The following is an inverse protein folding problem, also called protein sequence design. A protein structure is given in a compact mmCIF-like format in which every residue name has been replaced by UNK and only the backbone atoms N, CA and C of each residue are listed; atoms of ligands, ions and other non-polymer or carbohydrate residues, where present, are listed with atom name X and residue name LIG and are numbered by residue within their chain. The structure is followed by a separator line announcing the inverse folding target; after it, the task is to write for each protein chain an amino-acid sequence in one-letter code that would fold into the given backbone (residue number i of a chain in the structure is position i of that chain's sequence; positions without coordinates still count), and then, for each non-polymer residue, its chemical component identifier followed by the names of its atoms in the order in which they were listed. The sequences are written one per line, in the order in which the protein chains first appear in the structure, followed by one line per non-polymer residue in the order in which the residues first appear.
data_IF_042252932829
#
_entry.id   IF_042252932829
#
_cell.length_a   1.000
_cell.length_b   1.000
_cell.length_c   1.000
_cell.angle_alpha   90.00
_cell.angle_beta   90.00
_cell.angle_gamma   90.00
#
_symmetry.space_group_name_H-M   'P 1'
#
loop_
_entity.id
_entity.type
_entity.pdbx_description
1 polymer ?
#
# COMPACT_ATOMS: atom_id res chain seq x y z
N UNK A 1 -24.61 -3.86 12.50
CA UNK A 1 -24.99 -4.35 11.40
C UNK A 1 -24.89 -3.97 10.31
N UNK A 2 -23.59 -4.03 9.11
CA UNK A 2 -23.79 -3.76 7.88
C UNK A 2 -24.23 -4.82 7.08
N UNK A 3 -25.56 -4.84 6.07
CA UNK A 3 -26.07 -5.25 5.47
C UNK A 3 -25.26 -4.34 4.04
N UNK A 4 -25.25 -5.69 3.07
CA UNK A 4 -24.12 -5.22 1.26
C UNK A 4 -25.24 -5.54 0.61
N UNK A 5 -25.72 -4.42 -0.03
CA UNK A 5 -26.66 -5.45 -1.58
C UNK A 5 -25.65 -5.09 -2.85
N UNK A 6 -25.72 -5.98 -3.61
CA UNK A 6 -25.08 -6.27 -4.70
C UNK A 6 -26.28 -6.18 -5.52
N UNK A 7 -26.03 -4.94 -7.09
CA UNK A 7 -26.68 -4.70 -8.05
C UNK A 7 -26.25 -5.84 -9.00
N UNK A 8 -25.64 -6.88 -8.51
CA UNK A 8 -25.80 -8.31 -9.46
C UNK A 8 -25.48 -9.48 -9.15
N UNK A 9 -25.78 -10.58 -9.63
CA UNK A 9 -26.01 -11.86 -9.33
C UNK A 9 -24.66 -12.82 -9.01
N UNK A 10 -23.97 -13.78 -8.17
CA UNK A 10 -22.55 -13.92 -7.82
C UNK A 10 -23.16 -15.14 -8.26
N UNK A 11 -22.04 -15.42 -9.59
CA UNK A 11 -22.08 -16.46 -10.12
C UNK A 11 -21.64 -17.66 -9.57
N UNK A 12 -20.31 -17.49 -8.64
CA UNK A 12 -19.97 -18.31 -7.59
C UNK A 12 -19.83 -18.14 -6.49
N UNK A 13 -20.09 -19.49 -5.42
CA UNK A 13 -20.08 -19.72 -3.96
C UNK A 13 -18.60 -19.78 -3.60
N UNK A 14 -18.01 -18.91 -2.94
CA UNK A 14 -16.97 -19.40 -2.13
C UNK A 14 -17.37 -20.76 -1.07
N UNK A 15 -16.64 -21.63 -1.27
CA UNK A 15 -16.93 -22.98 -0.78
C UNK A 15 -16.34 -23.29 0.86
N UNK A 16 -15.58 -21.99 1.30
CA UNK A 16 -15.78 -22.34 2.82
C UNK A 16 -15.28 -20.38 3.27
N UNK A 17 -16.30 -19.91 4.13
CA UNK A 17 -15.86 -18.81 4.90
C UNK A 17 -14.99 -19.21 5.84
N UNK A 18 -13.80 -18.74 5.67
CA UNK A 18 -12.48 -18.47 6.84
C UNK A 18 -12.46 -17.17 7.25
N UNK A 19 -11.98 -17.69 8.66
CA UNK A 19 -12.23 -16.28 9.32
C UNK A 19 -10.48 -15.71 8.84
N UNK A 20 -10.94 -14.26 8.70
CA UNK A 20 -9.79 -13.42 7.94
C UNK A 20 -9.78 -12.58 9.08
N UNK A 21 -8.07 -12.80 9.71
CA UNK A 21 -7.60 -11.51 10.86
C UNK A 21 -6.88 -10.42 9.79
N UNK A 22 -7.33 -9.50 10.77
CA UNK A 22 -6.88 -8.07 9.90
C UNK A 22 -5.71 -7.77 10.05
N UNK A 23 -5.15 -8.43 11.04
CA UNK A 23 -3.67 -7.90 10.98
C UNK A 23 -2.36 -8.49 10.84
N UNK A 24 -2.75 -9.72 10.49
CA UNK A 24 -1.28 -10.44 10.26
C UNK A 24 -1.56 -11.96 9.45
N UNK A 25 -2.22 -11.77 8.64
CA UNK A 25 -2.60 -13.42 7.52
C UNK A 25 -1.49 -13.53 6.72
N UNK A 26 -0.60 -14.32 7.07
CA UNK A 26 0.27 -14.87 5.56
C UNK A 26 -1.14 -15.60 5.04
N UNK A 27 -1.24 -15.33 3.58
CA UNK A 27 -1.57 -16.37 3.21
C UNK A 27 -3.16 -15.97 3.44
N UNK A 28 -4.64 -15.53 3.59
CA UNK A 28 -5.72 -15.34 2.82
C UNK A 28 -5.72 -16.17 1.51
N UNK A 29 -5.28 -16.93 1.25
CA UNK A 29 -6.00 -17.29 -0.08
C UNK A 29 -7.55 -17.73 0.18
N UNK A 30 -8.10 -16.74 -0.24
CA UNK A 30 -9.10 -16.84 -0.16
C UNK A 30 -9.49 -17.54 -1.35
N UNK A 31 -10.21 -18.81 -1.16
CA UNK A 31 -10.55 -19.54 -1.92
C UNK A 31 -11.06 -19.35 -3.05
N UNK A 32 -10.99 -18.24 -3.87
CA UNK A 32 -12.00 -17.36 -5.60
C UNK A 32 -11.43 -18.22 -6.32
N UNK A 33 -11.73 -18.86 -7.08
CA UNK A 33 -11.44 -18.98 -8.37
C UNK A 33 -11.17 -17.63 -9.26
N UNK A 34 -11.02 -16.67 -8.56
CA UNK A 34 -10.92 -15.53 -9.51
C UNK A 34 -9.02 -15.45 -9.43
N UNK A 35 -8.81 -16.28 -10.37
CA UNK A 35 -7.76 -15.89 -10.94
C UNK A 35 -6.90 -14.65 -10.86
N UNK A 36 -6.24 -13.82 -10.10
CA UNK A 36 -5.65 -12.78 -10.05
C UNK A 36 -4.83 -12.61 -11.33
N UNK A 37 -4.52 -11.26 -12.09
CA UNK A 37 -4.15 -11.22 -13.09
C UNK A 37 -2.23 -11.02 -13.12
N UNK A 38 -1.26 -11.90 -13.99
CA UNK A 38 0.03 -11.71 -13.44
C UNK A 38 0.13 -10.03 -13.10
N UNK A 39 1.37 -10.03 -11.65
CA UNK A 39 1.94 -8.98 -11.88
C UNK A 39 2.72 -8.18 -13.08
N UNK A 40 2.80 -6.98 -13.10
CA UNK A 40 3.35 -6.25 -14.47
C UNK A 40 4.16 -5.24 -13.53
N UNK A 41 5.38 -5.08 -14.38
CA UNK A 41 6.47 -4.14 -14.22
C UNK A 41 5.47 -2.50 -13.60
N UNK A 42 5.81 -1.72 -12.88
CA UNK A 42 5.41 -0.37 -12.74
C UNK A 42 6.11 0.55 -13.49
N UNK A 43 5.67 1.58 -13.78
CA UNK A 43 6.23 3.14 -14.52
C UNK A 43 7.36 3.53 -13.77
N UNK A 44 8.14 4.08 -14.51
CA UNK A 44 9.33 5.02 -13.60
C UNK A 44 9.24 6.21 -13.02
N UNK A 45 9.72 6.58 -12.06
CA UNK A 45 9.59 8.18 -12.04
C UNK A 45 10.82 8.22 -10.97
N UNK A 46 11.15 9.19 -11.41
CA UNK A 46 12.38 10.18 -10.96
C UNK A 46 11.75 10.96 -9.44
N UNK A 47 12.25 10.17 -8.52
CA UNK A 47 11.49 11.01 -6.70
C UNK A 47 12.39 12.38 -6.37
N UNK A 48 11.76 12.90 -6.15
CA UNK A 48 12.22 14.28 -5.96
C UNK A 48 12.56 14.33 -4.08
N UNK A 49 13.72 14.57 -3.74
CA UNK A 49 13.97 14.62 -2.70
C UNK A 49 12.84 15.26 -1.57
N UNK A 50 12.79 16.37 -1.93
CA UNK A 50 11.69 17.39 -1.61
C UNK A 50 10.29 16.83 -1.15
N UNK A 51 9.82 15.80 -2.29
CA UNK A 51 8.48 14.90 -1.87
C UNK A 51 8.89 13.80 -0.14
N UNK A 52 9.98 13.45 -0.60
CA UNK A 52 10.30 12.10 1.10
C UNK A 52 10.11 13.61 2.19
N UNK A 53 10.67 14.61 2.05
CA UNK A 53 10.38 15.23 3.04
C UNK A 53 9.45 15.84 3.48
N UNK A 54 8.68 16.51 2.63
CA UNK A 54 6.65 16.83 2.84
C UNK A 54 6.15 14.97 3.30
N UNK A 55 6.39 13.75 2.75
CA UNK A 55 5.84 12.83 3.38
C UNK A 55 6.38 12.78 4.75
N UNK A 56 7.92 13.14 5.37
CA UNK A 56 8.33 12.67 6.48
C UNK A 56 7.68 14.07 7.60
N UNK A 57 7.51 15.19 6.87
CA UNK A 57 6.94 16.13 7.86
C UNK A 57 5.58 15.86 8.61
N UNK A 58 4.49 15.35 7.30
CA UNK A 58 3.11 14.80 7.38
C UNK A 58 2.95 13.74 8.21
N UNK A 59 4.09 12.86 8.39
CA UNK A 59 3.72 11.87 9.44
C UNK A 59 4.40 11.92 10.98
N UNK A 60 5.42 12.77 10.85
CA UNK A 60 5.46 13.70 11.94
C UNK A 60 4.56 14.36 12.62
N UNK A 61 3.76 14.75 11.90
CA UNK A 61 2.76 15.70 12.55
C UNK A 61 1.47 14.78 12.82
N UNK A 62 1.60 13.51 12.32
CA UNK A 62 0.49 12.29 12.77
C UNK A 62 -0.72 13.17 12.62
N UNK A 63 -1.54 12.12 11.55
CA UNK A 63 -3.02 11.95 11.95
C UNK A 63 -3.99 12.01 13.29
N UNK A 64 -5.25 12.69 13.21
CA UNK A 64 -5.65 12.59 14.35
C UNK A 64 -5.79 11.24 15.36
N UNK A 65 -6.01 10.36 14.26
CA UNK A 65 -6.22 9.26 15.22
C UNK A 65 -5.29 8.57 15.72
N UNK A 66 -4.10 8.49 14.92
CA UNK A 66 -2.56 8.28 15.48
C UNK A 66 -2.44 8.64 16.71
N UNK A 67 -3.01 10.26 16.58
CA UNK A 67 -2.65 11.13 17.92
C UNK A 67 -2.87 10.76 19.17
N UNK A 68 -4.59 10.88 18.58
CA UNK A 68 -5.53 10.44 19.62
C UNK A 68 -4.99 8.73 20.53
N UNK A 69 -4.86 7.48 19.63
CA UNK A 69 -4.93 6.62 20.05
C UNK A 69 -3.06 5.98 19.69
N UNK A 70 -2.50 6.41 19.41
CA UNK A 70 -1.37 5.38 18.99
C UNK A 70 -1.11 4.18 18.33
N UNK A 71 -2.57 3.47 18.23
CA UNK A 71 -2.86 2.18 17.55
C UNK A 71 -3.08 2.15 16.23
N UNK A 72 -2.77 3.01 15.16
CA UNK A 72 -3.45 2.80 13.86
C UNK A 72 -2.39 3.16 13.38
N UNK A 73 -2.55 2.77 11.97
CA UNK A 73 -1.98 3.04 10.74
C UNK A 73 -1.79 4.02 9.68
N UNK A 74 -0.86 4.90 9.57
CA UNK A 74 -0.99 5.60 8.55
C UNK A 74 -0.95 5.41 6.97
N UNK A 75 -1.95 6.24 6.04
CA UNK A 75 -1.10 5.78 4.51
C UNK A 75 -1.32 7.29 4.48
N UNK A 76 -0.50 7.30 3.03
CA UNK A 76 -0.45 8.92 2.41
C UNK A 76 -0.28 8.83 1.23
N UNK A 77 -0.90 9.38 0.07
CA UNK A 77 -1.18 9.36 -1.77
C UNK A 77 -0.55 10.70 -1.84
N UNK A 78 0.85 11.05 -2.21
CA UNK A 78 1.17 12.15 -2.64
C UNK A 78 1.50 12.45 -4.19
N UNK A 79 1.10 13.16 -5.09
CA UNK A 79 1.80 13.50 -6.23
C UNK A 79 2.30 14.89 -6.57
N UNK A 80 3.21 14.52 -7.35
CA UNK A 80 4.00 16.26 -7.48
C UNK A 80 4.60 17.00 -6.49
N UNK A 81 4.58 16.53 -5.54
CA UNK A 81 4.77 16.90 -4.07
C UNK A 81 4.03 17.22 -3.24
N UNK A 82 2.97 17.48 -3.80
CA UNK A 82 0.94 17.23 -3.47
C UNK A 82 0.80 16.17 -2.34
N UNK A 83 0.21 16.27 -1.20
CA UNK A 83 -0.23 15.16 -0.26
C UNK A 83 -1.93 15.17 -1.33
N UNK A 84 -2.04 14.63 -1.63
CA UNK A 84 -3.83 14.49 -2.40
C UNK A 84 -4.77 13.66 -1.31
N UNK A 85 -4.10 12.78 -0.44
CA UNK A 85 -5.11 11.79 0.74
C UNK A 85 -4.32 11.14 1.62
N UNK A 86 -4.85 11.33 2.34
CA UNK A 86 -4.31 10.30 3.96
C UNK A 86 -4.87 10.08 4.69
N UNK A 87 -5.04 8.78 5.12
CA UNK A 87 -5.88 7.92 6.00
C UNK A 87 -5.57 7.06 7.08
N UNK A 88 -6.50 6.80 7.67
CA UNK A 88 -5.68 5.49 8.88
C UNK A 88 -6.52 4.37 8.87
N UNK A 89 -6.02 3.93 9.94
CA UNK A 89 -6.54 2.07 9.75
C UNK A 89 -5.88 1.33 11.25
N UNK A 90 -6.63 0.57 11.11
CA UNK A 90 -6.14 -0.74 12.35
C UNK A 90 -4.98 -1.30 11.96
N UNK A 91 -5.49 -2.13 10.65
CA UNK A 91 -4.66 -2.94 9.97
C UNK A 91 -3.69 -2.14 8.81
N UNK A 92 -2.39 -2.13 8.57
CA UNK A 92 -1.65 -1.42 8.29
C UNK A 92 -2.02 -1.89 6.14
N UNK A 93 -2.83 -3.08 5.96
CA UNK A 93 -3.38 -3.29 4.78
C UNK A 93 -4.59 -2.83 4.33
N UNK A 94 -5.12 -2.30 5.51
CA UNK A 94 -6.56 -1.49 4.81
C UNK A 94 -6.41 -0.13 4.58
N UNK A 95 -5.12 0.52 5.25
CA UNK A 95 -4.51 1.81 5.20
C UNK A 95 -4.21 1.91 3.81
N UNK A 96 -3.66 1.18 3.58
CA UNK A 96 -2.72 1.03 2.08
C UNK A 96 -3.91 0.45 1.04
N UNK A 97 -4.73 0.06 1.17
CA UNK A 97 -6.31 -0.70 0.40
C UNK A 97 -7.64 0.82 0.61
N UNK A 98 -7.25 1.44 0.99
CA UNK A 98 -8.35 3.23 1.86
C UNK A 98 -7.70 4.16 0.77
N UNK A 99 -6.58 4.23 0.33
CA UNK A 99 -5.38 4.91 0.16
C UNK A 99 -5.43 4.55 -1.80
N UNK A 100 -5.54 3.59 -2.10
CA UNK A 100 -5.70 3.11 -3.47
C UNK A 100 -7.25 3.11 -3.56
N UNK A 101 -7.57 2.77 -3.45
CA UNK A 101 -9.34 2.55 -3.45
C UNK A 101 -9.83 4.30 -3.87
N UNK A 102 -9.40 4.85 -2.52
CA UNK A 102 -10.18 6.39 -2.82
C UNK A 102 -8.98 7.18 -4.09
N UNK A 103 -8.05 7.19 -4.60
CA UNK A 103 -7.54 7.55 -5.95
C UNK A 103 -7.95 6.97 -6.70
N UNK A 104 -8.78 5.36 -7.28
CA UNK A 104 -9.52 4.84 -7.89
C UNK A 104 -10.79 5.43 -8.16
N UNK A 105 -11.37 5.90 -6.80
CA UNK A 105 -13.19 6.38 -6.91
C UNK A 105 -12.61 7.98 -7.95
N UNK A 106 -11.27 8.73 -7.26
CA UNK A 106 -11.38 9.93 -7.92
C UNK A 106 -11.00 9.80 -9.43
N UNK A 107 -10.60 8.66 -9.89
CA UNK A 107 -9.98 9.16 -11.54
C UNK A 107 -8.46 9.23 -11.43
N UNK A 108 -7.66 9.86 -10.24
CA UNK A 108 -6.48 9.63 -9.81
C UNK A 108 -5.38 8.83 -10.80
N UNK A 109 -4.34 8.92 -11.50
CA UNK A 109 -3.76 8.15 -11.71
C UNK A 109 -2.52 7.89 -11.09
N UNK A 110 -2.93 5.95 -10.98
CA UNK A 110 -1.81 5.77 -9.39
C UNK A 110 -0.08 5.67 -10.27
N UNK A 111 -0.15 5.13 -11.22
CA UNK A 111 1.02 5.49 -12.36
C UNK A 111 1.92 6.93 -11.59
N UNK A 112 1.13 8.00 -10.98
CA UNK A 112 1.78 9.14 -11.38
C UNK A 112 1.97 9.48 -9.48
N UNK A 113 1.90 8.90 -8.87
CA UNK A 113 1.78 8.75 -7.37
C UNK A 113 2.88 8.11 -6.34
N UNK A 114 3.11 8.60 -5.66
CA UNK A 114 3.85 7.86 -4.47
C UNK A 114 3.06 7.60 -3.31
N UNK A 115 2.97 6.25 -2.80
CA UNK A 115 2.22 5.73 -1.53
C UNK A 115 3.41 5.81 -0.72
N UNK A 116 3.05 6.26 0.50
CA UNK A 116 3.53 6.03 1.99
C UNK A 116 2.69 5.37 3.00
N UNK A 117 3.34 4.62 3.84
CA UNK A 117 2.50 3.65 5.02
C UNK A 117 3.35 3.85 5.81
N UNK A 118 3.31 3.64 7.09
CA UNK A 118 3.95 3.70 8.98
C UNK A 118 3.92 2.51 9.09
N UNK A 119 3.77 1.29 8.36
CA UNK A 119 3.17 0.04 8.89
C UNK A 119 4.67 -0.72 8.28
N UNK A 120 5.10 -2.16 8.63
CA UNK A 120 6.09 -2.43 8.01
C UNK A 120 5.20 -3.09 6.54
N UNK A 121 6.61 -3.37 5.61
CA UNK A 121 6.67 -3.50 4.20
C UNK A 121 6.97 -5.40 4.06
N UNK A 122 5.49 -5.90 4.38
CA UNK A 122 6.63 -6.95 4.22
C UNK A 122 5.64 -7.87 2.77
N UNK A 123 6.37 -8.76 1.63
CA UNK A 123 5.62 -9.26 0.30
C UNK A 123 4.22 -9.14 -0.33
N UNK A 124 3.57 -9.03 0.61
CA UNK A 124 1.73 -8.71 0.54
C UNK A 124 1.81 -7.11 0.04
N UNK A 125 2.50 -6.39 0.89
CA UNK A 125 2.21 -4.85 0.84
C UNK A 125 3.07 -4.69 -0.19
N UNK A 126 3.97 -5.18 -0.94
CA UNK A 126 4.90 -4.58 -1.84
C UNK A 126 3.85 -5.21 -3.20
N UNK A 127 3.34 -6.35 -3.15
CA UNK A 127 2.64 -7.16 -4.25
C UNK A 127 1.37 -6.37 -4.39
N UNK A 128 0.37 -5.76 -3.60
CA UNK A 128 -0.22 -4.69 -3.49
C UNK A 128 -0.25 -3.35 -4.49
N UNK A 129 1.35 -2.50 -3.67
CA UNK A 129 1.79 -1.34 -4.36
C UNK A 129 1.77 -1.94 -5.84
N UNK A 130 2.47 -2.59 -6.62
CA UNK A 130 3.06 -3.25 -7.92
C UNK A 130 1.39 -3.07 -8.16
N UNK A 131 0.58 -4.37 -8.16
CA UNK A 131 -0.94 -4.49 -8.23
C UNK A 131 -1.18 -2.97 -8.93
N UNK A 132 -1.14 -2.19 -7.57
CA UNK A 132 -1.80 -0.79 -8.33
C UNK A 132 -1.57 0.21 -9.30
N UNK A 133 -0.50 -0.44 -9.54
CA UNK A 133 0.53 0.50 -10.17
C UNK A 133 1.35 1.54 -10.04
N UNK A 134 1.26 2.07 -9.03
CA UNK A 134 2.10 3.11 -8.69
C UNK A 134 3.48 2.43 -8.41
N UNK A 135 4.68 3.76 -9.06
CA UNK A 135 6.41 3.83 -9.17
C UNK A 135 6.68 3.85 -8.11
N UNK A 136 6.14 3.84 -6.57
CA UNK A 136 7.03 4.19 -5.75
C UNK A 136 6.54 3.65 -3.85
N UNK A 137 6.42 3.02 -3.26
CA UNK A 137 6.72 3.21 -1.90
C UNK A 137 7.38 3.52 -0.91
N UNK A 138 6.81 4.32 -0.11
CA UNK A 138 7.87 5.32 0.90
C UNK A 138 7.25 4.15 2.76
N UNK A 139 8.14 3.88 3.09
CA UNK A 139 7.77 3.40 4.85
C UNK A 139 9.00 3.79 5.41
N UNK A 140 8.52 4.33 6.91
CA UNK A 140 9.62 3.98 8.26
C UNK A 140 10.01 2.57 8.23
N UNK A 141 9.55 1.71 8.33
CA UNK A 141 10.04 0.06 8.47
C UNK A 141 10.67 -0.41 6.90
N UNK A 142 12.05 -0.87 7.75
CA UNK A 142 12.83 -1.92 6.65
C UNK A 142 11.84 -2.89 6.26
N UNK A 143 11.66 -3.08 4.70
CA UNK A 143 11.23 -3.77 4.26
C UNK A 143 12.26 -5.72 4.56
N UNK A 144 11.78 -6.79 4.14
CA UNK A 144 12.52 -8.05 4.26
C UNK A 144 13.09 -8.09 2.94
N UNK A 145 13.96 -9.02 2.79
CA UNK A 145 14.80 -9.41 1.43
C UNK A 145 13.88 -9.74 0.69
N UNK A 146 12.88 -10.59 0.56
CA UNK A 146 11.77 -11.09 -0.35
C UNK A 146 11.16 -9.61 -0.91
N UNK A 147 10.84 -8.54 0.55
CA UNK A 147 10.10 -7.68 -0.62
C UNK A 147 10.80 -6.44 -1.56
N UNK A 148 12.01 -6.93 -0.96
CA UNK A 148 13.26 -5.76 -2.12
C UNK A 148 13.46 -6.64 -3.53
N UNK A 149 13.06 -7.63 -3.42
CA UNK A 149 13.45 -8.68 -4.45
C UNK A 149 12.36 -8.38 -5.32
N UNK A 150 11.24 -8.81 -4.77
CA UNK A 150 10.01 -8.48 -5.47
C UNK A 150 9.71 -7.12 -5.94
N UNK A 151 10.24 -6.08 -5.00
CA UNK A 151 10.14 -4.65 -5.67
C UNK A 151 11.32 -4.46 -7.10
N UNK A 152 12.46 -4.77 -7.18
CA UNK A 152 13.40 -4.75 -8.02
C UNK A 152 13.11 -5.47 -9.05
N UNK A 153 12.59 -6.59 -9.31
CA UNK A 153 11.60 -7.39 -10.13
C UNK A 153 11.13 -6.79 -11.17
N UNK A 154 9.71 -6.41 -10.31
CA UNK A 154 8.53 -4.92 -10.89
C UNK A 154 8.71 -3.65 -11.07
N UNK A 155 9.97 -3.51 -10.69
CA UNK A 155 10.27 -2.20 -10.74
C UNK A 155 10.13 -0.66 -10.45
N UNK A 156 9.41 -1.81 -9.06
CA UNK A 156 8.86 -0.50 -7.38
C UNK A 156 10.20 -0.31 -7.23
N UNK A 157 10.17 1.18 -6.51
CA UNK A 157 10.86 2.15 -5.67
C UNK A 157 10.58 1.77 -4.49
N UNK A 158 11.34 0.86 -3.65
CA UNK A 158 10.87 1.00 -2.29
C UNK A 158 11.91 2.35 -1.20
N UNK A 159 11.76 3.10 -0.66
CA UNK A 159 12.36 3.82 -0.15
C UNK A 159 11.94 3.77 1.50
N UNK A 160 13.21 3.10 2.20
CA UNK A 160 12.53 2.55 3.81
C UNK A 160 13.67 3.09 4.93
N UNK A 161 13.30 4.46 5.40
CA UNK A 161 14.21 4.72 6.32
C UNK A 161 15.48 5.48 6.00
N UNK A 162 15.70 6.06 4.64
CA UNK A 162 16.59 6.43 4.21
C UNK A 162 15.25 7.61 2.89
N UNK A 163 16.18 8.72 2.13
CA UNK A 163 15.93 9.48 1.21
C UNK A 163 16.07 9.18 -0.33
N UNK A 164 16.36 7.55 -0.54
CA UNK A 164 16.87 6.81 -1.47
C UNK A 164 16.19 5.64 -1.84
N UNK A 165 15.68 5.36 -3.05
CA UNK A 165 15.46 3.94 -3.25
C UNK A 165 16.19 2.68 -2.70
N UNK A 166 15.79 1.51 -2.04
CA UNK A 166 16.52 0.73 -1.67
C UNK A 166 16.89 -0.53 -2.80
N UNK A 167 18.40 -1.10 -2.35
CA UNK A 167 18.85 -1.97 -3.45
C UNK A 167 18.98 -3.06 -2.58
N UNK A 168 19.52 -4.03 -3.07
CA UNK A 168 19.73 -6.00 -2.36
C UNK A 168 21.40 -5.00 -1.87
N UNK A 169 22.27 -4.27 -2.19
CA UNK A 169 23.20 -3.83 -1.45
C UNK A 169 23.22 -3.14 -0.45
N UNK A 170 21.89 -2.64 0.32
CA UNK A 170 21.35 -2.14 1.18
C UNK A 170 21.24 -2.88 2.58
N UNK A 171 21.13 -4.11 2.13
CA UNK A 171 20.82 -5.12 3.28
C UNK A 171 21.89 -5.87 3.48
#
# INVERSE_FOLDING_TARGET
KVNVYLNHRLTARSAAAQAVSSCCTDNVTLSSPVELPPLRTVPQMELQPEWLDTLAAAMSAGLPLYRATRAVHSCFVLRQGTILFACEDIGRHNALDKAVGEMLLQGVPLAECVLYTSGRVPVDMVRKAIRAGVPALVSKSMPTIQSLELAQEYGLQLVCGRKHPLTLADM
#
